data_IF_115023926035
#
_entry.id   IF_115023926035
#
_cell.length_a   1.000
_cell.length_b   1.000
_cell.length_c   1.000
_cell.angle_alpha   90.00
_cell.angle_beta   90.00
_cell.angle_gamma   90.00
#
_symmetry.space_group_name_H-M   'P 1'
#
loop_
_entity.id
_entity.type
_entity.pdbx_description
1 polymer ?
#
# COMPACT_ATOMS: atom_id res chain seq x y z
N UNK A 1 31.44 -24.31 36.31
CA UNK A 1 30.69 -23.79 36.07
C UNK A 1 29.62 -24.56 35.07
N UNK A 2 28.22 -24.13 35.17
CA UNK A 2 27.56 -25.36 34.72
C UNK A 2 26.90 -24.72 33.81
N UNK A 3 27.83 -25.52 32.04
CA UNK A 3 27.58 -25.17 31.15
C UNK A 3 25.85 -25.39 30.35
N UNK A 4 25.18 -26.08 31.22
CA UNK A 4 23.72 -26.62 31.08
C UNK A 4 23.10 -25.01 31.41
N UNK A 5 23.72 -23.89 32.14
CA UNK A 5 22.70 -22.61 32.93
C UNK A 5 23.13 -22.07 31.51
N UNK A 6 24.00 -21.66 30.87
CA UNK A 6 24.67 -21.42 29.80
C UNK A 6 24.00 -21.57 28.56
N UNK A 7 23.73 -22.73 28.61
CA UNK A 7 22.75 -23.41 27.54
C UNK A 7 21.01 -22.82 27.19
N UNK A 8 20.54 -22.93 28.68
CA UNK A 8 19.30 -22.04 28.87
C UNK A 8 19.07 -20.97 28.58
N UNK A 9 20.38 -19.78 29.30
CA UNK A 9 20.07 -18.46 28.75
C UNK A 9 20.06 -18.24 27.74
N UNK A 10 20.79 -19.15 26.64
CA UNK A 10 21.07 -18.82 25.84
C UNK A 10 19.82 -19.22 24.81
N UNK A 11 19.43 -20.25 25.12
CA UNK A 11 18.14 -20.50 24.23
C UNK A 11 16.77 -19.64 25.03
N UNK A 12 16.95 -19.04 25.71
CA UNK A 12 15.99 -18.20 26.01
C UNK A 12 16.24 -16.76 25.25
N UNK A 13 16.94 -16.56 25.67
CA UNK A 13 17.70 -14.69 24.88
C UNK A 13 17.25 -15.44 23.43
N UNK A 14 17.69 -16.42 22.51
CA UNK A 14 16.78 -16.67 21.18
C UNK A 14 15.33 -17.04 21.38
N UNK A 15 14.81 -17.06 22.19
CA UNK A 15 13.12 -17.31 22.33
C UNK A 15 12.81 -16.23 21.94
N UNK A 16 13.12 -14.81 23.02
CA UNK A 16 13.24 -13.43 23.38
C UNK A 16 13.54 -12.67 22.27
N UNK A 17 14.51 -12.77 21.42
CA UNK A 17 15.29 -12.46 20.57
C UNK A 17 14.00 -12.75 19.10
N UNK A 18 13.63 -13.87 19.09
CA UNK A 18 12.80 -13.95 17.54
C UNK A 18 11.39 -13.07 18.28
N UNK A 19 10.75 -13.17 19.19
CA UNK A 19 9.63 -12.72 19.48
C UNK A 19 9.88 -11.21 19.44
N UNK A 20 11.29 -10.54 19.91
CA UNK A 20 11.20 -9.29 19.16
C UNK A 20 11.63 -8.57 18.06
N UNK A 21 12.47 -9.53 17.20
CA UNK A 21 12.41 -9.95 15.49
C UNK A 21 11.27 -10.06 14.58
N UNK A 22 10.03 -10.37 15.25
CA UNK A 22 8.68 -10.61 14.23
C UNK A 22 7.97 -9.22 14.27
N UNK A 23 7.76 -8.97 13.45
CA UNK A 23 7.25 -7.31 13.08
C UNK A 23 5.50 -7.79 13.38
N UNK A 24 4.35 -7.21 13.95
CA UNK A 24 3.20 -7.38 13.67
C UNK A 24 2.61 -7.75 12.95
N UNK A 25 1.52 -8.14 12.70
CA UNK A 25 0.87 -8.20 11.03
C UNK A 25 0.55 -6.96 10.71
N UNK A 26 -0.14 -6.05 11.73
CA UNK A 26 -0.32 -4.88 11.90
C UNK A 26 0.73 -3.77 11.47
N UNK A 27 1.53 -3.81 11.97
CA UNK A 27 2.91 -3.01 11.39
C UNK A 27 2.77 -3.28 10.05
N UNK A 28 3.23 -4.65 9.49
CA UNK A 28 4.03 -5.17 8.20
C UNK A 28 2.74 -4.10 6.85
N UNK A 29 1.64 -3.87 7.49
CA UNK A 29 0.11 -3.80 6.95
C UNK A 29 0.40 -2.39 6.79
N UNK A 30 1.03 -1.39 8.27
CA UNK A 30 0.96 -0.23 7.95
C UNK A 30 2.29 0.38 6.79
N UNK A 31 3.10 -0.52 7.26
CA UNK A 31 4.43 -0.13 5.91
C UNK A 31 4.16 -0.79 4.99
N UNK A 32 3.31 -1.37 4.67
CA UNK A 32 2.69 -1.38 3.25
C UNK A 32 1.83 -0.76 2.32
N UNK A 33 0.94 -0.25 3.34
CA UNK A 33 0.02 1.20 2.84
C UNK A 33 1.36 2.56 3.04
N UNK A 34 1.73 2.61 3.64
CA UNK A 34 3.07 3.68 3.86
C UNK A 34 3.98 3.62 2.31
N UNK A 35 4.75 2.72 1.87
CA UNK A 35 5.43 2.28 0.75
C UNK A 35 4.17 2.55 -0.35
N UNK A 36 3.07 1.64 -0.40
CA UNK A 36 1.91 1.97 -1.55
C UNK A 36 1.99 3.49 -1.67
N UNK A 37 1.68 4.50 -0.73
CA UNK A 37 1.40 5.76 -0.68
C UNK A 37 2.77 6.60 -1.72
N UNK A 38 4.12 5.82 -1.06
CA UNK A 38 5.20 6.59 -1.67
C UNK A 38 5.30 6.43 -3.15
N UNK A 39 5.40 5.38 -3.35
CA UNK A 39 5.34 4.54 -4.73
C UNK A 39 4.18 5.22 -5.61
N UNK A 40 3.28 5.68 -5.08
CA UNK A 40 2.08 6.36 -5.92
C UNK A 40 2.02 7.60 -5.83
N UNK A 41 2.74 8.66 -5.41
CA UNK A 41 3.62 9.91 -5.35
C UNK A 41 4.25 10.10 -5.75
N UNK A 42 4.40 11.42 -6.52
CA UNK A 42 5.42 11.73 -7.77
C UNK A 42 5.69 13.13 -7.25
N UNK A 43 7.03 13.22 -7.44
CA UNK A 43 7.79 14.79 -7.63
C UNK A 43 7.92 15.38 -8.69
N UNK A 44 7.77 16.53 -9.16
CA UNK A 44 8.34 17.11 -10.51
C UNK A 44 9.98 16.82 -10.75
N UNK A 45 10.35 16.23 -11.94
CA UNK A 45 11.49 15.90 -12.33
C UNK A 45 11.89 14.64 -11.81
N UNK A 46 11.46 13.40 -11.46
CA UNK A 46 12.04 12.42 -11.26
C UNK A 46 11.88 11.68 -12.16
N UNK A 47 12.92 10.95 -12.56
CA UNK A 47 14.10 10.43 -13.43
C UNK A 47 13.39 9.11 -13.67
N UNK A 48 13.22 8.76 -14.78
CA UNK A 48 13.05 7.27 -15.43
C UNK A 48 13.66 5.92 -14.85
N UNK A 49 14.84 6.08 -14.33
CA UNK A 49 15.53 5.27 -13.21
C UNK A 49 14.61 4.70 -12.19
N UNK A 50 14.22 5.78 -11.38
CA UNK A 50 13.39 5.58 -10.37
C UNK A 50 11.72 4.93 -10.73
N UNK A 51 11.31 5.19 -11.74
CA UNK A 51 10.28 4.72 -12.19
C UNK A 51 10.07 3.13 -12.49
N UNK A 52 11.13 2.75 -13.03
CA UNK A 52 11.30 1.27 -13.15
C UNK A 52 11.76 0.03 -11.79
N UNK A 53 12.33 0.63 -11.51
CA UNK A 53 11.99 0.45 -9.66
C UNK A 53 11.27 0.22 -9.10
N UNK A 54 10.52 1.37 -8.99
CA UNK A 54 8.80 1.75 -8.63
C UNK A 54 7.94 0.89 -8.86
N UNK A 55 7.74 0.36 -10.54
CA UNK A 55 6.87 -0.43 -11.29
C UNK A 55 7.56 -1.70 -10.61
N UNK A 56 8.76 -2.39 -10.37
CA UNK A 56 8.89 -3.75 -10.14
C UNK A 56 8.27 -3.59 -8.37
N UNK A 57 8.87 -2.62 -7.73
CA UNK A 57 7.81 -2.45 -6.10
C UNK A 57 6.96 -2.93 -6.34
N UNK A 58 5.95 -1.67 -6.96
CA UNK A 58 4.23 -1.90 -6.85
C UNK A 58 3.88 -2.85 -7.39
N UNK A 59 4.64 -3.86 -8.36
CA UNK A 59 3.95 -5.03 -9.20
C UNK A 59 4.44 -6.12 -7.54
N UNK A 60 5.17 -6.33 -6.94
CA UNK A 60 5.31 -6.90 -5.77
C UNK A 60 4.28 -7.01 -4.43
N UNK A 61 3.27 -5.46 -4.87
CA UNK A 61 2.04 -5.02 -3.93
C UNK A 61 0.98 -5.90 -4.05
N UNK A 62 0.79 -6.30 -5.17
CA UNK A 62 -0.50 -7.21 -5.19
C UNK A 62 -0.67 -8.23 -5.91
N UNK A 63 -1.69 -8.78 -5.44
CA UNK A 63 -2.55 -10.14 -5.80
C UNK A 63 -2.15 -10.43 -7.09
N UNK A 64 -1.84 -11.63 -7.53
CA UNK A 64 -2.55 -11.84 -8.75
C UNK A 64 -3.83 -11.33 -9.01
N UNK A 65 -4.57 -11.28 -8.69
CA UNK A 65 -6.08 -10.94 -9.44
C UNK A 65 -6.31 -9.66 -7.96
N UNK A 66 -6.34 -8.67 -8.60
CA UNK A 66 -6.75 -7.24 -7.42
C UNK A 66 -8.21 -6.69 -8.06
N UNK A 67 -9.08 -6.38 -7.31
CA UNK A 67 -10.25 -6.20 -7.70
C UNK A 67 -10.44 -4.57 -7.03
N UNK A 68 -11.11 -3.49 -8.14
CA UNK A 68 -11.09 -1.98 -7.98
C UNK A 68 -12.55 -1.76 -7.88
N UNK A 69 -13.43 -1.53 -7.19
CA UNK A 69 -14.42 -1.24 -7.02
C UNK A 69 -15.35 0.09 -6.82
N UNK A 70 -16.40 0.94 -7.05
CA UNK A 70 -16.84 1.65 -6.30
C UNK A 70 -16.98 3.14 -7.14
N UNK A 71 -17.26 4.15 -6.81
CA UNK A 71 -17.32 5.44 -7.78
C UNK A 71 -16.69 6.35 -8.81
N UNK A 72 -15.03 5.47 -8.56
CA UNK A 72 -14.29 5.72 -9.88
C UNK A 72 -14.36 4.80 -11.01
N UNK A 73 -15.85 5.10 -11.27
CA UNK A 73 -15.70 3.75 -12.91
C UNK A 73 -14.85 3.74 -13.67
N UNK A 74 -13.89 4.75 -13.70
CA UNK A 74 -12.56 4.64 -14.99
C UNK A 74 -11.55 3.53 -14.56
N UNK A 75 -11.63 3.08 -13.04
CA UNK A 75 -10.72 2.03 -12.36
C UNK A 75 -11.30 1.46 -12.31
N UNK A 76 -12.65 1.09 -11.59
CA UNK A 76 -13.25 -0.30 -11.24
C UNK A 76 -13.18 -1.29 -12.87
N UNK A 77 -13.02 -2.45 -12.27
CA UNK A 77 -12.06 -3.55 -12.61
C UNK A 77 -11.24 -4.20 -12.11
N UNK A 78 -10.79 -5.95 -12.78
CA UNK A 78 -9.99 -6.71 -11.94
C UNK A 78 -8.56 -6.27 -12.93
N UNK A 79 -7.73 -6.84 -11.85
CA UNK A 79 -6.36 -6.07 -12.28
C UNK A 79 -5.42 -7.23 -11.96
N UNK A 80 -4.39 -7.82 -13.09
CA UNK A 80 -3.13 -8.45 -12.89
C UNK A 80 -2.44 -7.35 -12.51
N UNK A 81 -1.07 -7.90 -11.96
CA UNK A 81 -0.77 -7.04 -10.79
C UNK A 81 0.30 -5.96 -11.93
N UNK A 82 0.79 -6.43 -13.10
CA UNK A 82 1.27 -6.09 -14.44
C UNK A 82 0.38 -4.62 -14.82
N UNK A 83 -1.41 -4.99 -15.03
CA UNK A 83 -2.20 -4.37 -15.34
C UNK A 83 -2.34 -2.88 -14.55
N UNK A 84 -2.19 -3.65 -13.41
CA UNK A 84 -2.73 -2.38 -12.16
C UNK A 84 -1.41 -1.37 -12.22
N UNK A 85 -0.01 -2.07 -12.37
CA UNK A 85 1.61 -1.11 -12.94
C UNK A 85 1.55 -0.47 -13.88
N UNK A 86 0.61 -0.68 -14.63
CA UNK A 86 0.78 -0.23 -15.78
C UNK A 86 -0.48 1.10 -16.16
N UNK A 87 -1.83 0.94 -15.77
CA UNK A 87 -2.85 1.57 -14.83
C UNK A 87 -2.45 3.11 -14.11
N UNK A 88 -1.60 2.99 -13.35
CA UNK A 88 -0.75 3.08 -12.08
C UNK A 88 0.14 4.71 -13.09
N UNK A 89 0.91 3.89 -13.61
CA UNK A 89 1.94 4.58 -14.36
C UNK A 89 1.51 5.55 -15.73
N UNK A 90 0.07 5.16 -16.18
CA UNK A 90 -0.92 5.70 -17.12
C UNK A 90 -1.24 7.04 -16.48
N UNK A 91 -1.85 7.04 -15.02
CA UNK A 91 -2.18 7.89 -14.47
C UNK A 91 -1.48 8.97 -13.88
N UNK A 92 -0.46 8.33 -13.52
CA UNK A 92 0.98 9.43 -13.14
C UNK A 92 1.64 9.96 -13.93
N UNK A 93 1.14 9.68 -15.67
CA UNK A 93 1.68 10.54 -16.73
C UNK A 93 0.89 11.27 -17.01
N UNK A 94 -0.28 11.48 -16.72
CA UNK A 94 -1.24 12.56 -16.61
C UNK A 94 -0.82 13.91 -15.83
N UNK A 95 -0.19 13.73 -14.61
CA UNK A 95 0.25 14.78 -13.89
C UNK A 95 1.87 15.24 -13.90
N UNK A 96 2.03 16.26 -13.65
CA UNK A 96 3.43 17.14 -12.93
C UNK A 96 3.91 16.40 -11.89
N UNK A 97 3.02 16.09 -10.92
CA UNK A 97 3.14 16.08 -9.38
C UNK A 97 1.86 15.49 -8.90
N UNK A 98 2.11 14.30 -7.87
CA UNK A 98 1.06 13.83 -7.06
C UNK A 98 1.27 13.60 -5.66
N UNK A 99 0.86 14.45 -4.71
CA UNK A 99 0.65 14.31 -3.44
C UNK A 99 -0.50 13.27 -2.89
N UNK A 100 0.23 11.59 -2.36
CA UNK A 100 -0.97 11.04 -2.37
C UNK A 100 -1.09 10.88 -0.75
N UNK A 101 -1.60 11.13 0.08
CA UNK A 101 -1.66 10.54 1.70
C UNK A 101 -2.53 10.04 2.13
N UNK A 102 -3.04 9.03 3.16
CA UNK A 102 -3.24 8.17 3.80
C UNK A 102 -3.95 9.04 5.27
N UNK A 103 -5.35 8.78 5.84
CA UNK A 103 -5.28 8.82 6.97
C UNK A 103 -6.26 8.34 7.42
N UNK A 104 -6.38 8.21 9.02
CA UNK A 104 -7.57 7.35 10.07
C UNK A 104 -7.44 5.69 9.45
N UNK A 105 -5.62 5.26 9.34
CA UNK A 105 -5.92 3.95 8.64
C UNK A 105 -6.46 3.36 9.64
N UNK A 106 -7.40 2.18 10.20
CA UNK A 106 -8.28 1.53 10.73
C UNK A 106 -7.77 -0.49 9.82
N UNK A 107 -6.99 -0.97 10.72
CA UNK A 107 -6.83 -2.46 10.21
C UNK A 107 -7.53 -3.17 11.06
N UNK A 108 -7.97 -4.21 10.33
CA UNK A 108 -8.85 -5.43 11.18
C UNK A 108 -8.55 -6.68 10.27
N UNK A 109 -8.41 -8.04 11.09
CA UNK A 109 -8.31 -9.21 11.21
C UNK A 109 -9.49 -10.40 11.23
N UNK A 110 -10.13 -10.41 9.59
CA UNK A 110 -11.73 -10.94 9.78
C UNK A 110 -10.74 -12.77 9.72
N UNK A 111 -9.75 -13.21 9.27
CA UNK A 111 -8.79 -14.85 9.68
C UNK A 111 -7.63 -14.12 9.71
N UNK A 112 -6.81 -15.36 9.89
CA UNK A 112 -5.04 -15.36 9.97
C UNK A 112 -4.34 -14.75 8.75
N UNK A 113 -4.76 -14.92 7.76
CA UNK A 113 -4.19 -14.52 6.45
C UNK A 113 -5.40 -13.65 5.65
N UNK A 114 -6.23 -12.70 6.25
CA UNK A 114 -6.71 -11.50 6.06
C UNK A 114 -6.29 -10.56 6.61
N UNK A 115 -6.64 -9.35 6.23
CA UNK A 115 -7.02 -7.96 6.58
C UNK A 115 -7.97 -7.59 6.04
N UNK A 116 -8.74 -6.18 6.35
CA UNK A 116 -9.28 -5.29 5.78
C UNK A 116 -9.17 -4.01 6.66
N UNK A 117 -8.61 -2.93 5.68
CA UNK A 117 -8.21 -1.40 5.70
C UNK A 117 -9.12 -0.74 5.63
N UNK A 118 -9.45 0.26 6.28
CA UNK A 118 -10.24 1.52 5.93
C UNK A 118 -9.58 2.93 6.52
N UNK A 119 -9.55 3.71 5.19
CA UNK A 119 -8.66 4.78 5.57
C UNK A 119 -9.24 5.76 4.62
N UNK A 120 -8.77 7.55 5.01
CA UNK A 120 -8.92 8.60 4.32
C UNK A 120 -7.86 8.67 2.80
N UNK A 121 -7.81 8.68 1.93
CA UNK A 121 -7.17 9.08 0.63
C UNK A 121 -7.36 10.44 0.29
N UNK A 122 -6.16 11.01 0.38
CA UNK A 122 -6.44 13.02 -0.10
C UNK A 122 -4.95 12.88 -1.13
N UNK A 123 -5.81 13.05 -2.40
CA UNK A 123 -5.03 13.35 -3.81
C UNK A 123 -4.91 14.72 -3.81
N UNK A 124 -3.44 14.82 -4.16
CA UNK A 124 -3.27 16.14 -4.51
C UNK A 124 -2.29 16.29 -5.73
N UNK A 125 -3.01 16.84 -7.11
CA UNK A 125 -2.61 16.31 -8.07
C UNK A 125 -2.33 17.87 -8.71
N UNK A 126 -1.06 18.26 -9.83
CA UNK A 126 -1.03 18.97 -10.73
C UNK A 126 -0.95 18.72 -11.71
N UNK A 127 -1.93 18.97 -12.87
CA UNK A 127 -1.99 18.30 -14.25
C UNK A 127 -0.74 19.05 -15.27
N UNK A 128 -0.51 18.50 -16.17
CA UNK A 128 0.67 18.55 -17.46
C UNK A 128 0.00 20.33 -18.13
N UNK A 129 -1.38 20.10 -18.20
CA UNK A 129 -1.84 20.90 -18.83
C UNK A 129 -1.40 22.55 -18.01
N UNK A 130 -0.67 23.42 -19.05
CA UNK A 130 -0.56 24.69 -18.60
C UNK A 130 -1.78 25.41 -18.25
N UNK A 131 -1.68 25.86 -17.08
CA UNK A 131 -3.18 26.98 -16.81
C UNK A 131 -3.86 25.72 -15.62
N UNK A 132 -4.34 24.99 -15.38
CA UNK A 132 -4.91 23.78 -14.91
C UNK A 132 -4.36 24.40 -13.29
N UNK A 133 -5.09 24.86 -12.30
CA UNK A 133 -4.82 24.66 -10.96
C UNK A 133 -4.88 23.54 -9.81
N UNK A 134 -4.23 23.47 -8.68
CA UNK A 134 -3.91 22.00 -8.57
C UNK A 134 -5.40 21.49 -7.90
N UNK A 135 -5.75 20.24 -8.53
CA UNK A 135 -6.59 19.27 -7.75
C UNK A 135 -6.56 18.62 -6.66
N UNK A 136 -7.60 18.92 -5.66
CA UNK A 136 -7.44 18.03 -4.61
C UNK A 136 -8.50 16.86 -4.67
N UNK A 137 -8.84 15.98 -4.42
CA UNK A 137 -10.02 14.43 -4.10
C UNK A 137 -9.04 13.84 -2.79
N UNK A 138 -10.72 13.77 -2.14
CA UNK A 138 -10.74 13.10 -1.10
C UNK A 138 -11.55 12.41 -1.20
N UNK A 139 -10.90 10.64 -0.96
CA UNK A 139 -11.65 9.60 -0.86
C UNK A 139 -11.63 8.34 0.29
N UNK A 140 -13.14 7.90 0.76
CA UNK A 140 -12.67 6.80 1.84
C UNK A 140 -12.83 5.43 0.42
N UNK A 141 -11.88 4.86 1.58
CA UNK A 141 -10.96 3.52 1.12
C UNK A 141 -10.92 2.70 1.70
N UNK A 142 -11.89 1.35 1.28
CA UNK A 142 -11.57 0.11 2.01
C UNK A 142 -10.83 -0.66 1.18
N UNK A 143 -9.82 -1.15 1.71
CA UNK A 143 -9.22 -2.70 0.87
C UNK A 143 -9.19 -3.74 1.89
N UNK A 144 -8.72 -4.69 1.05
CA UNK A 144 -8.77 -6.20 1.39
C UNK A 144 -6.99 -6.73 0.79
N UNK A 145 -6.56 -7.12 2.17
CA UNK A 145 -5.10 -7.99 1.84
C UNK A 145 -5.46 -9.45 2.19
N UNK A 146 -4.61 -9.95 1.58
CA UNK A 146 -4.38 -11.20 2.23
C UNK A 146 -2.74 -11.75 2.25
N UNK A 147 -2.46 -12.81 2.85
CA UNK A 147 -1.30 -13.06 3.51
C UNK A 147 -0.55 -14.39 2.37
N UNK A 148 0.15 -14.24 1.56
CA UNK A 148 0.56 -15.17 0.69
C UNK A 148 1.98 -15.14 0.98
N UNK A 149 2.54 -16.72 0.77
CA UNK A 149 4.19 -16.89 1.09
C UNK A 149 5.09 -15.36 2.39
N UNK A 150 4.06 -15.56 2.89
CA UNK A 150 3.87 -14.71 4.24
C UNK A 150 4.59 -13.24 4.40
N UNK A 151 3.73 -12.47 2.90
CA UNK A 151 3.66 -11.37 2.64
C UNK A 151 2.31 -10.72 2.39
N UNK A 152 1.89 -9.33 3.03
CA UNK A 152 0.61 -8.76 3.01
C UNK A 152 0.20 -8.30 1.19
N UNK A 153 -0.47 -8.61 0.36
CA UNK A 153 -0.70 -8.58 -0.29
C UNK A 153 -2.24 -7.78 -1.17
N UNK A 154 -2.00 -6.29 -1.29
CA UNK A 154 -3.36 -6.21 -1.91
C UNK A 154 -4.19 -6.36 -2.87
N UNK A 155 -5.46 -6.77 -2.87
CA UNK A 155 -6.14 -8.10 -2.96
C UNK A 155 -7.58 -7.21 -3.69
N UNK A 156 -8.11 -6.08 -3.29
CA UNK A 156 -9.42 -5.64 -3.31
C UNK A 156 -9.26 -3.89 -2.69
N UNK A 157 -9.70 -3.41 -3.59
CA UNK A 157 -9.92 -1.55 -3.29
C UNK A 157 -11.62 -1.14 -3.55
N UNK A 158 -12.40 -0.52 -2.62
CA UNK A 158 -13.13 -0.04 -2.59
C UNK A 158 -13.48 1.41 -2.33
N UNK A 159 -13.88 2.01 -3.26
CA UNK A 159 -13.74 3.93 -3.49
C UNK A 159 -14.45 4.17 -3.83
N UNK A 160 -14.84 5.26 -2.30
CA UNK A 160 -16.00 5.74 -2.20
C UNK A 160 -15.86 7.63 -1.99
N UNK A 161 -16.71 8.26 -2.68
CA UNK A 161 -16.75 9.48 -2.38
C UNK A 161 -17.40 9.87 -0.81
N UNK A 162 -16.08 10.55 -0.32
CA UNK A 162 -16.67 11.50 0.86
C UNK A 162 -17.72 13.06 0.42
N UNK A 163 -18.45 12.83 0.48
CA UNK A 163 -19.82 13.79 0.93
C UNK A 163 -19.59 13.94 2.28
N UNK A 164 -19.19 15.48 1.94
CA UNK A 164 -19.38 16.66 2.96
C UNK A 164 -20.39 17.10 2.97
N UNK A 165 -20.90 17.27 4.41
CA UNK A 165 -22.47 17.53 4.62
C UNK A 165 -22.03 18.93 5.47
#
# INVERSE_FOLDING_TARGET
>A
MNYKIWLVILVLLSAVGWWFFHESPEAEIRDAHQELTRLLSKTEGDASSTTILNAALLKSMFADNCEVTGDAEMLAGSYTPEEMVSTIIRVQGIFLSIDLTFHDLMIGFPAEDDAITKFTAVLVGQSQIEGEEKAAETREVISRMRKVEGKWLFAEFSLAIVIED
#
